data_IF_608939068024
#
_entry.id   IF_608939068024
#
_cell.length_a   1.000
_cell.length_b   1.000
_cell.length_c   1.000
_cell.angle_alpha   90.00
_cell.angle_beta   90.00
_cell.angle_gamma   90.00
#
_symmetry.space_group_name_H-M   'P 1'
#
loop_
_entity.id
_entity.type
_entity.pdbx_description
1 polymer ?
#
# COMPACT_ATOMS: atom_id res chain seq x y z
N UNK A 1 -14.60 24.87 51.01
CA UNK A 1 -13.17 24.96 51.94
C UNK A 1 -13.00 25.20 53.49
N UNK A 2 -13.59 26.30 53.87
CA UNK A 2 -13.60 27.06 55.14
C UNK A 2 -14.12 26.21 56.06
N UNK A 3 -15.68 25.72 55.55
CA UNK A 3 -16.23 24.66 56.67
C UNK A 3 -15.20 23.26 57.03
N UNK A 4 -14.76 22.80 55.97
CA UNK A 4 -13.98 21.67 56.39
C UNK A 4 -13.20 22.01 56.87
N UNK A 5 -11.83 22.88 56.91
CA UNK A 5 -10.99 23.53 57.32
C UNK A 5 -10.91 23.64 58.82
N UNK A 6 -11.92 24.40 59.29
CA UNK A 6 -12.78 24.70 60.61
C UNK A 6 -12.86 22.71 61.99
N UNK A 7 -13.78 22.45 60.64
CA UNK A 7 -13.86 21.10 61.63
C UNK A 7 -12.62 20.21 61.99
N UNK A 8 -11.12 20.25 60.53
CA UNK A 8 -10.28 19.56 60.95
C UNK A 8 -9.53 20.47 62.38
N UNK A 9 -9.36 21.46 62.20
CA UNK A 9 -9.13 22.56 63.10
C UNK A 9 -9.29 22.31 65.03
N UNK A 10 -10.86 22.17 65.00
CA UNK A 10 -11.59 21.79 65.93
C UNK A 10 -11.26 20.52 66.37
N UNK A 11 -11.57 19.66 65.50
CA UNK A 11 -11.29 17.84 65.79
C UNK A 11 -9.50 17.88 66.19
N UNK A 12 -8.67 18.73 65.72
CA UNK A 12 -7.33 18.56 66.13
C UNK A 12 -7.03 19.00 67.83
N UNK A 13 -7.64 20.06 67.76
CA UNK A 13 -8.00 21.12 69.48
C UNK A 13 -8.73 20.29 70.38
N UNK A 14 -9.31 19.25 69.96
CA UNK A 14 -9.86 18.67 71.15
C UNK A 14 -9.37 17.17 71.32
N UNK A 15 -8.06 16.98 70.80
CA UNK A 15 -6.82 15.62 71.07
C UNK A 15 -6.00 16.27 71.68
N UNK A 16 -6.03 15.07 73.09
CA UNK A 16 -4.45 15.13 73.49
C UNK A 16 -3.21 15.60 73.07
N UNK A 17 -2.21 16.48 73.58
CA UNK A 17 -0.39 16.27 73.16
C UNK A 17 -0.01 14.77 72.67
N UNK A 18 -0.84 13.59 73.34
CA UNK A 18 -0.27 12.84 73.05
C UNK A 18 -1.08 11.72 72.28
N UNK A 19 -1.82 12.13 72.11
CA UNK A 19 -2.53 11.63 70.84
C UNK A 19 -2.32 12.13 69.54
N UNK A 20 -2.12 13.39 69.25
CA UNK A 20 -2.01 14.28 68.13
C UNK A 20 -0.49 13.51 67.58
N UNK A 21 0.72 13.15 68.83
CA UNK A 21 2.13 12.13 68.00
C UNK A 21 1.71 10.79 67.62
N UNK A 22 0.66 10.51 68.40
CA UNK A 22 -0.05 8.61 67.55
C UNK A 22 -0.67 9.16 66.44
N UNK A 23 -1.30 10.23 66.03
CA UNK A 23 -1.81 9.71 64.92
C UNK A 23 -0.89 10.73 63.64
N UNK A 24 -0.43 11.56 64.09
CA UNK A 24 0.61 11.72 63.49
C UNK A 24 2.39 10.69 62.83
N UNK A 25 2.54 9.77 63.79
CA UNK A 25 2.96 8.45 63.85
C UNK A 25 2.23 7.89 62.41
N UNK A 26 0.76 7.36 62.91
CA UNK A 26 0.21 6.88 61.88
C UNK A 26 0.12 6.99 60.58
N UNK A 27 -0.41 8.42 60.37
CA UNK A 27 -0.02 8.96 59.15
C UNK A 27 1.41 8.99 57.96
N UNK A 28 2.10 8.74 59.10
CA UNK A 28 4.03 8.59 58.10
C UNK A 28 3.81 6.93 58.34
N UNK A 29 3.32 6.52 58.76
CA UNK A 29 3.45 4.87 58.29
C UNK A 29 2.92 4.59 57.79
N UNK A 30 1.41 5.04 57.17
CA UNK A 30 0.50 4.49 56.21
C UNK A 30 0.79 5.30 54.78
N UNK A 31 1.77 6.69 55.15
CA UNK A 31 2.61 7.11 54.13
C UNK A 31 3.32 6.31 52.66
N UNK A 32 4.69 5.90 54.27
CA UNK A 32 5.60 4.89 53.92
C UNK A 32 4.91 3.34 52.93
N UNK A 33 3.92 2.77 53.17
CA UNK A 33 3.48 2.09 53.62
C UNK A 33 2.97 2.16 52.14
N UNK A 34 2.08 2.90 51.71
CA UNK A 34 1.72 3.10 50.46
C UNK A 34 2.35 3.38 49.58
N UNK A 35 3.49 4.19 49.41
CA UNK A 35 4.90 4.65 48.98
C UNK A 35 5.27 3.06 48.36
N UNK A 36 5.58 2.31 49.59
CA UNK A 36 5.94 0.95 49.15
C UNK A 36 5.04 0.51 48.12
N UNK A 37 4.04 0.67 48.69
CA UNK A 37 2.91 -0.31 47.41
C UNK A 37 2.88 0.49 45.98
N UNK A 38 2.86 2.01 45.76
CA UNK A 38 2.93 2.54 45.11
C UNK A 38 4.45 1.78 44.17
N UNK A 39 5.31 1.69 44.43
CA UNK A 39 6.54 1.77 43.87
C UNK A 39 6.38 0.16 43.26
N UNK A 40 6.67 -0.86 43.93
CA UNK A 40 6.08 -2.05 43.92
C UNK A 40 4.83 -2.13 42.66
N UNK A 41 3.79 -1.42 42.72
CA UNK A 41 2.99 -1.63 41.61
C UNK A 41 3.16 -0.83 40.29
N UNK A 42 4.07 0.11 40.35
CA UNK A 42 4.87 1.03 39.18
C UNK A 42 6.06 -0.24 38.65
N UNK A 43 7.04 -1.21 39.50
CA UNK A 43 7.98 -1.53 38.50
C UNK A 43 7.49 -3.12 38.44
N UNK A 44 6.37 -3.87 39.07
CA UNK A 44 6.15 -5.07 38.95
C UNK A 44 4.81 -4.98 38.28
N UNK A 45 3.79 -4.34 38.51
CA UNK A 45 2.60 -4.70 37.77
C UNK A 45 2.28 -3.90 36.38
N UNK A 46 2.94 -2.18 36.57
CA UNK A 46 2.72 -1.68 35.50
C UNK A 46 3.56 -1.89 34.41
N UNK A 47 4.37 -3.09 34.32
CA UNK A 47 5.01 -3.02 32.87
C UNK A 47 4.12 -4.46 32.32
N UNK A 48 3.39 -4.95 32.87
CA UNK A 48 3.52 -6.65 33.03
C UNK A 48 1.40 -6.16 32.28
N UNK A 49 0.94 -4.78 32.62
CA UNK A 49 0.08 -4.10 32.31
C UNK A 49 0.07 -3.68 30.83
N UNK A 50 1.05 -2.98 30.95
CA UNK A 50 1.53 -2.17 29.48
C UNK A 50 1.72 -3.26 28.25
N UNK A 51 2.52 -4.85 29.28
CA UNK A 51 2.84 -5.87 27.92
C UNK A 51 1.41 -6.16 27.36
N UNK A 52 0.58 -6.19 28.35
CA UNK A 52 -0.60 -7.27 28.31
C UNK A 52 -1.68 -6.36 27.40
N UNK A 53 -1.77 -5.30 27.81
CA UNK A 53 -2.28 -4.14 26.90
C UNK A 53 -1.71 -4.08 25.28
N UNK A 54 -0.62 -3.96 25.00
CA UNK A 54 0.21 -3.72 23.87
C UNK A 54 -0.55 -5.56 22.96
N UNK A 55 0.16 -6.29 23.73
CA UNK A 55 -0.84 -7.81 23.02
C UNK A 55 -2.07 -7.77 23.30
N UNK A 56 -2.75 -7.51 23.61
CA UNK A 56 -4.43 -7.37 23.39
C UNK A 56 -4.90 -6.16 22.50
N UNK A 57 -3.75 -5.39 22.26
CA UNK A 57 -4.15 -4.19 21.13
C UNK A 57 -3.86 -4.86 19.91
N UNK A 58 -2.71 -5.83 19.75
CA UNK A 58 -1.89 -6.09 18.49
C UNK A 58 -3.07 -7.45 18.24
N UNK A 59 -3.32 -8.41 19.48
CA UNK A 59 -4.32 -9.53 18.84
C UNK A 59 -6.10 -8.70 18.46
N UNK A 60 -6.69 -7.83 19.24
CA UNK A 60 -7.47 -6.49 18.68
C UNK A 60 -7.43 -5.92 17.40
N UNK A 61 -6.13 -5.71 16.91
CA UNK A 61 -6.19 -5.02 15.74
C UNK A 61 -6.18 -6.21 14.98
N UNK A 62 -5.51 -7.51 14.67
CA UNK A 62 -6.15 -8.17 13.75
C UNK A 62 -7.60 -8.92 13.86
N UNK A 63 -8.40 -8.34 15.01
CA UNK A 63 -10.05 -8.33 14.81
C UNK A 63 -11.02 -7.43 14.77
N UNK A 64 -10.12 -6.32 14.44
CA UNK A 64 -10.89 -4.95 13.74
C UNK A 64 -11.59 -5.39 12.26
N UNK A 65 -12.57 -4.97 12.26
CA UNK A 65 -12.93 -5.65 10.64
C UNK A 65 -12.97 -4.27 10.26
N UNK A 66 -11.96 -3.91 9.75
CA UNK A 66 -12.03 -2.61 9.33
C UNK A 66 -12.06 -2.49 8.06
N UNK A 67 -12.07 -3.93 7.30
CA UNK A 67 -11.78 -3.97 6.03
C UNK A 67 -13.67 -5.08 5.47
N UNK A 68 -14.54 -4.36 5.82
CA UNK A 68 -15.95 -5.62 5.33
C UNK A 68 -17.19 -4.64 5.36
N UNK A 69 -16.89 -3.27 5.97
CA UNK A 69 -18.46 -2.48 6.17
C UNK A 69 -18.27 -1.49 5.97
N UNK A 70 -17.01 -0.88 5.09
CA UNK A 70 -16.92 0.79 4.76
C UNK A 70 -17.06 0.64 3.46
N UNK A 71 -18.12 -0.37 2.13
CA UNK A 71 -17.94 0.06 1.05
C UNK A 71 -18.85 0.71 0.46
N UNK A 72 -19.61 1.69 1.19
CA UNK A 72 -20.41 2.79 0.91
C UNK A 72 -20.12 4.09 1.08
N UNK A 73 -18.40 4.36 0.95
CA UNK A 73 -18.21 5.98 0.92
C UNK A 73 -17.67 6.89 0.24
N UNK A 74 -18.13 7.68 -0.17
CA UNK A 74 -17.76 8.35 -1.28
C UNK A 74 -16.46 8.07 -1.69
N UNK A 75 -16.18 7.06 -2.89
CA UNK A 75 -15.03 6.97 -3.82
C UNK A 75 -14.80 8.21 -4.24
N UNK A 76 -14.00 8.99 -3.49
CA UNK A 76 -12.94 10.41 -4.23
C UNK A 76 -13.17 10.18 -5.34
N UNK A 77 -13.65 11.14 -6.37
CA UNK A 77 -13.60 11.35 -7.62
C UNK A 77 -12.43 10.75 -8.29
N UNK A 78 -10.90 11.02 -8.03
CA UNK A 78 -9.41 10.58 -8.68
C UNK A 78 -9.74 9.26 -8.61
N UNK A 79 -10.61 8.21 -7.72
CA UNK A 79 -10.70 7.05 -7.83
C UNK A 79 -11.65 6.56 -8.30
N UNK A 80 -12.76 7.07 -9.04
CA UNK A 80 -13.64 6.69 -9.99
C UNK A 80 -13.12 6.86 -11.31
N UNK A 81 -12.43 7.75 -11.53
CA UNK A 81 -11.42 8.39 -12.45
C UNK A 81 -10.52 7.04 -13.23
N UNK A 82 -9.61 6.29 -11.93
CA UNK A 82 -8.91 5.83 -11.99
C UNK A 82 -9.07 4.13 -12.41
N UNK A 83 -10.34 3.92 -11.94
CA UNK A 83 -11.12 2.98 -11.90
C UNK A 83 -11.86 2.86 -13.23
N UNK A 84 -12.36 3.59 -13.42
CA UNK A 84 -12.70 3.82 -15.33
C UNK A 84 -11.53 3.61 -15.90
N UNK A 85 -10.86 4.29 -15.86
CA UNK A 85 -9.30 4.24 -16.79
C UNK A 85 -8.89 2.82 -16.46
N UNK A 86 -8.54 2.10 -15.42
CA UNK A 86 -8.60 0.34 -15.80
C UNK A 86 -9.35 -0.14 -16.82
N UNK A 87 -10.87 -0.23 -16.35
CA UNK A 87 -11.98 -0.74 -17.34
C UNK A 87 -11.35 -0.68 -19.20
N UNK A 88 -11.44 0.83 -18.83
CA UNK A 88 -11.11 0.63 -20.62
C UNK A 88 -10.11 0.35 -20.83
N UNK A 89 -9.06 0.47 -20.24
CA UNK A 89 -7.48 0.11 -20.29
C UNK A 89 -7.43 -1.57 -20.26
N UNK A 90 -8.12 -2.72 -19.83
CA UNK A 90 -8.71 -4.28 -19.34
C UNK A 90 -9.29 -4.51 -20.97
N UNK A 91 -10.66 -2.88 -21.28
CA UNK A 91 -11.15 -3.62 -22.77
C UNK A 91 -10.22 -3.52 -24.24
N UNK A 92 -9.23 -2.84 -24.12
CA UNK A 92 -8.43 -2.82 -24.77
C UNK A 92 -7.52 -3.61 -25.45
N UNK A 93 -6.96 -3.55 -23.58
CA UNK A 93 -5.75 -4.90 -23.40
C UNK A 93 -5.92 -6.58 -23.62
N UNK A 94 -7.06 -6.84 -23.26
CA UNK A 94 -7.38 -7.86 -23.19
C UNK A 94 -7.88 -8.32 -24.46
N UNK A 95 -7.86 -7.95 -25.73
CA UNK A 95 -8.24 -8.62 -26.89
C UNK A 95 -6.48 -8.72 -27.58
N UNK A 96 -5.63 -7.93 -27.32
CA UNK A 96 -4.41 -8.09 -27.54
C UNK A 96 -4.04 -9.27 -26.79
N UNK A 97 -3.94 -9.82 -25.60
CA UNK A 97 -3.71 -10.62 -24.75
C UNK A 97 -4.31 -12.52 -25.37
N UNK A 98 -5.14 -12.18 -25.89
CA UNK A 98 -6.25 -13.09 -26.79
C UNK A 98 -5.20 -13.21 -27.92
N UNK A 99 -4.96 -12.38 -28.63
CA UNK A 99 -4.60 -12.48 -30.15
C UNK A 99 -2.98 -13.31 -29.81
N UNK A 100 -2.34 -12.66 -29.16
CA UNK A 100 -0.56 -13.63 -28.75
C UNK A 100 -1.11 -14.68 -27.46
N UNK A 101 -2.41 -15.37 -27.08
CA UNK A 101 -2.40 -16.39 -26.04
C UNK A 101 -1.39 -17.39 -26.23
N UNK A 102 -1.47 -17.77 -27.14
CA UNK A 102 -0.86 -19.33 -27.86
C UNK A 102 1.05 -18.72 -27.46
N UNK A 103 1.38 -17.74 -28.37
CA UNK A 103 2.95 -17.00 -28.17
C UNK A 103 3.22 -17.00 -26.66
N UNK A 104 2.51 -16.24 -26.04
CA UNK A 104 2.77 -15.54 -24.34
C UNK A 104 2.67 -17.02 -23.14
N UNK A 105 1.75 -18.25 -24.24
CA UNK A 105 1.34 -19.39 -22.55
C UNK A 105 0.68 -18.91 -21.77
N UNK A 106 -0.38 -17.84 -22.42
CA UNK A 106 -1.29 -17.36 -20.97
C UNK A 106 -2.63 -17.79 -21.44
N UNK A 107 -3.37 -17.76 -20.45
CA UNK A 107 -4.95 -18.33 -20.51
C UNK A 107 -5.59 -16.49 -20.21
N UNK A 108 -6.08 -15.89 -21.16
CA UNK A 108 -6.15 -14.68 -21.04
C UNK A 108 -7.73 -14.26 -20.43
N UNK A 109 -8.49 -15.24 -19.44
CA UNK A 109 -9.90 -15.49 -19.48
C UNK A 109 -10.04 -14.63 -17.80
N UNK A 110 -8.91 -14.23 -17.43
CA UNK A 110 -9.16 -13.59 -16.33
C UNK A 110 -7.85 -12.57 -16.04
N UNK A 111 -8.07 -11.06 -16.40
CA UNK A 111 -7.04 -10.37 -15.81
C UNK A 111 -6.88 -10.88 -14.76
N UNK A 112 -6.04 -11.21 -13.78
CA UNK A 112 -6.00 -11.43 -12.35
C UNK A 112 -5.94 -9.67 -11.74
N UNK A 113 -6.90 -8.97 -11.90
CA UNK A 113 -6.48 -7.93 -11.73
C UNK A 113 -6.74 -7.26 -10.12
N UNK A 114 -5.59 -7.54 -9.32
CA UNK A 114 -5.38 -6.84 -8.18
C UNK A 114 -5.65 -5.56 -8.79
N UNK A 115 -5.99 -5.08 -8.26
CA UNK A 115 -5.78 -3.69 -8.19
C UNK A 115 -4.03 -3.07 -7.29
N UNK A 116 -3.21 -2.57 -7.99
CA UNK A 116 -1.85 -2.53 -7.76
C UNK A 116 -1.36 -1.22 -8.04
N UNK A 117 -2.10 -0.32 -6.98
CA UNK A 117 -1.76 1.32 -6.95
C UNK A 117 0.07 1.18 -6.70
N UNK A 118 1.32 0.45 -7.36
CA UNK A 118 2.46 1.01 -7.06
C UNK A 118 2.95 1.88 -7.74
N UNK A 119 3.59 3.13 -6.77
CA UNK A 119 4.30 4.04 -7.74
C UNK A 119 5.10 3.52 -7.96
N UNK A 120 5.55 4.09 -9.19
CA UNK A 120 6.82 3.56 -10.43
C UNK A 120 8.25 4.17 -9.48
N UNK A 121 8.68 3.48 -8.19
CA UNK A 121 9.79 4.33 -7.37
C UNK A 121 10.57 3.61 -8.27
N UNK A 122 10.96 2.73 -9.13
CA UNK A 122 12.17 2.02 -9.53
C UNK A 122 12.42 2.92 -10.61
N UNK A 123 11.67 3.66 -10.97
CA UNK A 123 12.37 4.40 -12.03
C UNK A 123 12.80 5.89 -11.70
N UNK A 124 13.86 6.35 -11.88
CA UNK A 124 14.42 7.52 -11.39
C UNK A 124 13.53 9.01 -12.22
N UNK A 125 13.11 9.78 -10.96
CA UNK A 125 11.90 10.56 -11.66
C UNK A 125 10.78 10.42 -11.89
N UNK A 126 10.19 9.05 -12.10
CA UNK A 126 8.56 8.91 -12.02
C UNK A 126 7.61 8.32 -10.40
N UNK A 127 7.40 9.13 -10.04
CA UNK A 127 6.54 9.12 -8.47
C UNK A 127 5.37 8.59 -8.67
N UNK A 128 4.76 8.92 -10.29
CA UNK A 128 3.71 8.28 -10.71
C UNK A 128 2.96 7.12 -10.57
N UNK A 129 1.31 6.93 -10.28
CA UNK A 129 1.08 5.79 -10.18
C UNK A 129 1.17 4.93 -11.39
N UNK A 130 1.43 3.35 -11.37
CA UNK A 130 1.45 2.79 -12.98
C UNK A 130 0.24 1.63 -12.32
N UNK A 131 -0.33 1.43 -13.37
CA UNK A 131 -1.63 0.15 -13.42
C UNK A 131 -0.72 -1.21 -13.70
N UNK A 132 -1.08 -2.30 -12.87
CA UNK A 132 -0.25 -3.34 -13.38
C UNK A 132 -1.64 -4.33 -13.56
N UNK A 133 -0.81 -4.80 -14.84
CA UNK A 133 -1.74 -5.69 -15.21
C UNK A 133 -1.11 -6.95 -14.91
N UNK A 134 -1.40 -8.49 -14.33
CA UNK A 134 -0.91 -9.76 -14.06
C UNK A 134 -1.94 -10.65 -14.64
N UNK A 135 -1.26 -11.65 -15.84
CA UNK A 135 -2.10 -12.71 -16.35
C UNK A 135 -1.20 -14.19 -16.06
N UNK A 136 -2.07 -14.87 -16.02
CA UNK A 136 -1.51 -16.29 -15.35
C UNK A 136 -0.81 -16.93 -16.78
N UNK A 137 0.85 -17.29 -16.56
CA UNK A 137 1.10 -17.73 -17.34
C UNK A 137 0.98 -19.54 -17.16
N UNK A 138 0.86 -20.38 -17.98
CA UNK A 138 0.51 -21.76 -18.45
C UNK A 138 2.15 -22.37 -19.07
N UNK A 139 2.51 -21.67 -20.08
CA UNK A 139 3.98 -21.98 -20.98
C UNK A 139 4.98 -20.94 -20.80
N UNK A 140 6.32 -21.05 -20.90
CA UNK A 140 6.83 -19.99 -21.01
C UNK A 140 6.62 -19.32 -22.49
N UNK A 141 7.10 -17.89 -22.27
CA UNK A 141 6.65 -17.02 -23.83
C UNK A 141 8.22 -17.47 -24.86
N UNK A 142 7.47 -17.80 -25.86
CA UNK A 142 8.09 -18.07 -27.19
C UNK A 142 7.99 -17.07 -28.66
N UNK A 143 8.02 -16.01 -28.20
CA UNK A 143 7.84 -14.50 -28.74
C UNK A 143 8.40 -13.98 -28.64
N UNK A 144 9.45 -13.04 -29.10
CA UNK A 144 9.94 -11.50 -28.63
C UNK A 144 9.05 -10.62 -27.90
N UNK A 145 9.35 -10.05 -27.20
CA UNK A 145 8.29 -8.96 -25.75
C UNK A 145 8.06 -7.79 -26.75
N UNK A 146 9.60 -6.80 -27.57
CA UNK A 146 9.56 -6.19 -28.03
C UNK A 146 8.14 -5.71 -29.30
N UNK A 147 7.62 -7.04 -29.77
CA UNK A 147 6.72 -6.97 -31.38
C UNK A 147 5.24 -6.73 -30.34
N UNK A 148 4.99 -6.90 -29.41
CA UNK A 148 3.92 -7.07 -28.19
C UNK A 148 3.93 -5.71 -27.57
N UNK A 149 5.33 -5.16 -26.97
CA UNK A 149 5.00 -3.97 -26.68
C UNK A 149 4.76 -2.87 -27.63
N UNK A 150 4.93 -3.22 -28.95
CA UNK A 150 4.93 -1.93 -30.15
C UNK A 150 3.36 -2.47 -30.42
N UNK A 151 2.46 -3.71 -30.12
CA UNK A 151 1.61 -3.77 -30.54
C UNK A 151 0.46 -3.01 -29.54
N UNK A 152 1.15 -3.56 -27.85
CA UNK A 152 -0.36 -2.77 -27.19
C UNK A 152 0.10 -1.17 -27.37
N UNK A 153 1.14 -0.87 -27.22
CA UNK A 153 1.34 0.76 -27.55
C UNK A 153 0.97 1.54 -28.89
N UNK A 154 0.68 0.53 -30.01
CA UNK A 154 0.52 1.31 -31.05
C UNK A 154 -1.07 1.02 -30.95
N UNK A 155 -2.05 0.41 -30.14
CA UNK A 155 -3.84 -0.21 -30.03
C UNK A 155 -3.88 1.08 -28.96
N UNK A 156 -3.18 1.27 -27.80
CA UNK A 156 -3.48 2.65 -26.63
C UNK A 156 -3.43 3.84 -27.79
N UNK A 157 -2.59 4.30 -29.13
CA UNK A 157 -2.68 5.64 -29.43
C UNK A 157 -3.99 5.54 -30.18
N UNK A 158 -4.00 4.25 -30.73
CA UNK A 158 -5.32 4.45 -31.80
C UNK A 158 -6.73 4.55 -30.99
N UNK A 159 -6.61 3.60 -30.24
CA UNK A 159 -7.97 3.77 -29.31
C UNK A 159 -7.93 5.42 -28.40
N UNK A 160 -6.73 6.29 -28.34
CA UNK A 160 -6.74 7.59 -27.98
C UNK A 160 -6.67 7.05 -26.54
N UNK A 161 -5.70 6.08 -25.75
CA UNK A 161 -6.00 6.02 -24.33
C UNK A 161 -4.38 6.21 -24.15
N UNK A 162 -4.63 7.66 -23.54
CA UNK A 162 -3.14 8.29 -22.34
C UNK A 162 -2.49 7.04 -21.37
N UNK A 163 -2.05 6.19 -22.22
CA UNK A 163 -1.60 4.97 -21.31
C UNK A 163 -0.02 5.07 -21.97
N UNK A 164 1.20 4.17 -21.39
CA UNK A 164 2.35 4.15 -21.94
C UNK A 164 2.79 2.71 -21.25
N UNK A 165 3.14 1.40 -22.02
CA UNK A 165 3.80 0.12 -21.74
C UNK A 165 5.17 0.86 -20.89
N UNK A 166 5.60 0.77 -19.80
CA UNK A 166 6.75 1.50 -18.95
C UNK A 166 7.59 -0.39 -19.59
N UNK A 167 7.21 -1.77 -18.53
CA UNK A 167 7.57 -2.93 -19.33
C UNK A 167 6.99 -3.86 -18.99
N UNK A 168 7.42 -5.25 -19.41
CA UNK A 168 6.64 -6.75 -19.60
C UNK A 168 7.58 -7.46 -18.28
N UNK A 169 7.49 -7.66 -17.17
CA UNK A 169 7.92 -8.66 -16.60
C UNK A 169 8.11 -10.44 -16.51
N UNK A 170 8.59 -10.55 -16.76
CA UNK A 170 8.74 -11.97 -16.98
C UNK A 170 9.47 -12.95 -15.78
N UNK A 171 10.15 -12.58 -15.26
CA UNK A 171 10.96 -12.89 -14.10
C UNK A 171 9.89 -13.79 -13.11
N UNK A 172 8.70 -13.65 -12.58
CA UNK A 172 7.83 -14.18 -12.25
C UNK A 172 7.39 -15.53 -13.09
N UNK A 173 7.64 -16.92 -12.62
CA UNK A 173 7.45 -18.27 -13.47
C UNK A 173 6.31 -18.38 -13.62
N UNK A 174 5.01 -18.02 -12.93
CA UNK A 174 3.84 -18.22 -13.23
C UNK A 174 2.81 -16.74 -13.52
N UNK A 175 3.60 -15.92 -13.17
CA UNK A 175 2.91 -14.89 -13.92
C UNK A 175 3.46 -13.74 -14.77
N UNK A 176 3.14 -13.49 -15.91
CA UNK A 176 3.12 -11.91 -16.81
C UNK A 176 2.67 -10.90 -16.23
N UNK A 177 3.32 -9.97 -15.73
CA UNK A 177 3.53 -8.64 -15.14
C UNK A 177 3.53 -7.33 -16.75
N UNK A 178 2.72 -6.53 -16.53
CA UNK A 178 2.38 -5.48 -17.44
C UNK A 178 1.83 -4.20 -16.72
N UNK A 179 3.40 -3.40 -16.86
CA UNK A 179 3.59 -2.23 -16.22
C UNK A 179 2.82 -1.23 -16.91
N UNK A 180 1.88 -0.53 -16.73
CA UNK A 180 1.06 0.73 -17.25
C UNK A 180 1.00 1.73 -16.66
N UNK A 181 1.62 2.68 -17.02
CA UNK A 181 1.86 4.51 -17.03
C UNK A 181 0.24 5.70 -17.55
N UNK A 182 -0.22 5.35 -16.67
CA UNK A 182 -1.33 6.88 -17.18
C UNK A 182 -0.43 7.97 -17.51
N UNK A 183 -0.63 8.69 -18.83
CA UNK A 183 -0.25 9.70 -18.63
C UNK A 183 -0.59 10.79 -18.73
N UNK A 184 -1.49 11.34 -17.39
CA UNK A 184 -2.45 12.18 -16.53
C UNK A 184 -1.19 13.55 -16.08
N UNK A 185 0.43 13.25 -15.83
CA UNK A 185 0.54 14.69 -15.63
C UNK A 185 2.00 14.68 -16.63
N UNK A 186 2.12 16.42 -16.50
CA UNK A 186 3.48 16.68 -17.79
C UNK A 186 4.62 15.80 -17.35
N UNK A 187 4.86 15.50 -16.10
CA UNK A 187 6.39 14.66 -15.93
C UNK A 187 6.01 12.88 -16.42
N UNK A 188 4.96 12.16 -16.52
CA UNK A 188 4.50 11.01 -17.11
C UNK A 188 4.47 11.12 -18.50
N UNK A 189 3.91 12.49 -19.04
CA UNK A 189 4.22 12.77 -20.86
C UNK A 189 5.95 12.39 -20.97
N UNK A 190 6.99 13.70 -20.58
CA UNK A 190 8.11 13.92 -20.77
C UNK A 190 8.53 12.57 -20.78
N UNK A 191 8.83 12.01 -19.54
CA UNK A 191 9.11 10.18 -19.48
C UNK A 191 8.63 9.60 -20.25
N UNK A 192 7.81 9.32 -20.75
CA UNK A 192 7.53 8.65 -21.85
C UNK A 192 7.61 8.93 -23.15
N UNK A 193 7.92 10.35 -23.65
CA UNK A 193 8.82 10.60 -24.56
C UNK A 193 9.93 10.34 -24.76
N UNK A 194 10.90 10.88 -23.55
CA UNK A 194 12.21 10.23 -23.49
C UNK A 194 12.73 8.90 -23.42
N UNK A 195 11.82 8.36 -23.14
CA UNK A 195 11.96 6.48 -23.08
C UNK A 195 11.48 6.23 -24.14
N UNK A 196 10.45 6.32 -25.20
CA UNK A 196 9.95 6.18 -26.70
C UNK A 196 11.12 6.64 -27.53
N UNK A 197 11.97 7.63 -27.33
CA UNK A 197 13.41 8.36 -28.39
C UNK A 197 14.29 7.23 -28.03
N UNK A 198 14.70 7.04 -27.02
CA UNK A 198 15.32 5.70 -26.21
C UNK A 198 15.03 5.12 -27.08
N UNK A 199 14.17 4.19 -27.00
CA UNK A 199 13.84 2.50 -27.41
C UNK A 199 13.73 2.96 -29.30
N UNK A 200 13.70 4.22 -29.75
CA UNK A 200 13.72 4.07 -31.09
C UNK A 200 15.29 4.26 -32.01
N UNK A 201 16.21 4.75 -31.06
CA UNK A 201 17.39 4.89 -30.96
C UNK A 201 18.36 3.57 -30.92
N UNK A 202 17.78 2.92 -30.08
CA UNK A 202 18.99 1.33 -29.64
C UNK A 202 17.68 0.68 -30.31
N UNK A 203 17.01 0.83 -30.91
CA UNK A 203 16.49 -0.24 -32.06
C UNK A 203 17.07 -0.47 -33.28
N UNK A 204 17.47 0.64 -33.93
CA UNK A 204 18.31 0.92 -35.27
C UNK A 204 17.31 0.39 -36.35
N UNK A 205 17.91 1.13 -37.44
CA UNK A 205 17.56 0.09 -38.59
C UNK A 205 17.50 -0.97 -38.76
N UNK A 206 16.45 -1.81 -38.47
CA UNK A 206 16.09 -3.15 -38.88
C UNK A 206 17.22 -3.34 -40.06
N UNK A 207 18.39 -4.12 -40.44
CA UNK A 207 18.94 -4.46 -41.98
C UNK A 207 17.76 -4.58 -42.51
N UNK A 208 17.61 -4.39 -44.11
CA UNK A 208 16.53 -4.63 -44.92
C UNK A 208 16.16 -5.69 -44.96
N UNK A 209 15.21 -6.47 -44.79
CA UNK A 209 15.27 -8.02 -45.08
C UNK A 209 15.92 -8.33 -46.32
N UNK A 210 16.86 -9.40 -46.14
CA UNK A 210 17.68 -9.69 -47.20
C UNK A 210 16.61 -10.35 -48.40
N UNK A 211 16.61 -10.16 -49.81
CA UNK A 211 15.90 -10.05 -51.02
C UNK A 211 14.86 -11.48 -50.98
N UNK A 212 15.39 -12.29 -49.90
CA UNK A 212 14.76 -14.00 -50.49
C UNK A 212 13.76 -14.21 -50.03
N UNK A 213 13.21 -13.27 -49.03
CA UNK A 213 11.95 -13.80 -48.41
C UNK A 213 10.72 -12.72 -49.08
N UNK A 214 10.42 -13.04 -50.55
CA UNK A 214 9.59 -12.49 -50.92
C UNK A 214 8.92 -13.40 -52.04
N UNK A 215 9.29 -14.88 -51.74
CA UNK A 215 8.39 -16.01 -52.44
C UNK A 215 7.88 -16.88 -50.76
N UNK A 216 6.67 -15.94 -50.41
CA UNK A 216 5.55 -16.59 -49.72
C UNK A 216 4.32 -15.69 -49.61
#
# INVERSE_FOLDING_TARGET
MKKYVNKIMDYWNDHTLKEKVIIGVFIILTTIIIGILIYFFIEKVLPIVAVTALLVWALASDHIPAHKEQQIQTQPEGMVSLINLYEETARVFLPILREYKVSLGINPTTINSIYSYEKCTVITNLAEPALIYSVERKFPVTMELSDLELAIQTRFNQEGLWLYLISIDQRNSQFLKFFLLPVTSENAFNWAMIDTQKRFQQAGPKEPGNRKDKDF
#
